data_IF_052378204319
#
_entry.id   IF_052378204319
#
_cell.length_a   1.000
_cell.length_b   1.000
_cell.length_c   1.000
_cell.angle_alpha   90.00
_cell.angle_beta   90.00
_cell.angle_gamma   90.00
#
_symmetry.space_group_name_H-M   'P 1'
#
loop_
_entity.id
_entity.type
_entity.pdbx_description
1 polymer ?
#
# COMPACT_ATOMS: atom_id res chain seq x y z
N UNK A 1 -6.11 26.54 -3.12
CA UNK A 1 -5.73 26.00 -1.94
C UNK A 1 -5.62 24.10 -2.20
N UNK A 2 -5.15 23.26 -1.93
CA UNK A 2 -4.92 21.95 -1.95
C UNK A 2 -6.04 20.98 -1.16
N UNK A 3 -7.45 20.87 -1.48
CA UNK A 3 -8.24 19.84 -0.58
C UNK A 3 -7.88 18.45 -1.03
N UNK A 4 -7.63 17.86 0.13
CA UNK A 4 -7.39 16.44 0.39
C UNK A 4 -8.36 15.59 0.70
N UNK A 5 -9.28 14.66 0.09
CA UNK A 5 -10.08 13.49 0.60
C UNK A 5 -9.54 12.58 1.12
N UNK A 6 -9.03 12.16 2.32
CA UNK A 6 -8.97 10.81 2.43
C UNK A 6 -9.99 10.17 2.96
N UNK A 7 -10.17 9.19 1.90
CA UNK A 7 -11.03 7.95 1.99
C UNK A 7 -10.54 6.72 2.93
N UNK A 8 -11.06 6.32 4.23
CA UNK A 8 -10.33 5.49 5.00
C UNK A 8 -10.14 6.27 6.08
N UNK A 9 -9.69 7.60 6.00
CA UNK A 9 -8.96 8.41 7.04
C UNK A 9 -9.16 7.72 8.41
N UNK A 10 -9.96 6.97 8.55
CA UNK A 10 -10.53 6.45 10.18
C UNK A 10 -9.61 5.57 10.33
N UNK A 11 -8.72 4.80 9.55
CA UNK A 11 -8.06 3.62 9.33
C UNK A 11 -6.47 4.24 9.82
N UNK A 12 -5.93 3.05 10.11
CA UNK A 12 -3.97 3.09 10.60
C UNK A 12 -3.68 3.98 9.44
N UNK A 13 -3.73 3.77 8.44
CA UNK A 13 -3.03 4.31 7.32
C UNK A 13 -3.56 5.87 6.76
N UNK A 14 -4.43 5.78 6.90
CA UNK A 14 -5.10 7.26 6.31
C UNK A 14 -5.09 8.36 7.71
N UNK A 15 -5.09 7.55 9.09
CA UNK A 15 -4.74 9.02 9.75
C UNK A 15 -3.51 9.03 9.58
N UNK A 16 -2.66 8.25 9.72
CA UNK A 16 -0.92 8.68 9.38
C UNK A 16 -0.24 9.88 8.17
N UNK A 17 -1.34 9.28 7.21
CA UNK A 17 -1.22 10.28 5.79
C UNK A 17 -1.81 11.33 6.42
N UNK A 18 -3.03 11.31 6.84
CA UNK A 18 -3.83 12.70 7.04
C UNK A 18 -3.18 13.86 7.83
N UNK A 19 -2.68 12.61 9.23
CA UNK A 19 -1.43 13.79 9.93
C UNK A 19 -0.05 14.01 9.14
N UNK A 20 0.20 13.60 8.43
CA UNK A 20 1.62 14.31 7.44
C UNK A 20 0.70 15.07 6.74
N UNK A 21 0.01 15.03 5.64
CA UNK A 21 -0.57 16.05 5.19
C UNK A 21 -1.28 17.73 5.40
N UNK A 22 -1.35 17.43 6.73
CA UNK A 22 -1.96 18.48 7.66
C UNK A 22 -0.66 19.81 8.29
N UNK A 23 0.52 19.11 7.69
CA UNK A 23 1.76 19.88 7.58
C UNK A 23 2.24 20.13 6.96
N UNK A 24 1.54 20.51 5.46
CA UNK A 24 2.01 20.87 4.71
C UNK A 24 0.83 22.48 4.51
N UNK A 25 1.77 23.52 4.84
CA UNK A 25 1.36 24.93 3.93
C UNK A 25 0.30 24.78 3.00
N UNK A 26 -0.63 25.14 3.39
CA UNK A 26 -1.88 25.38 1.89
C UNK A 26 -2.62 24.24 1.62
N UNK A 27 -2.68 22.88 2.58
CA UNK A 27 -3.60 21.89 2.65
C UNK A 27 -4.47 21.82 3.46
N UNK A 28 -5.63 21.76 2.71
CA UNK A 28 -7.13 20.96 3.58
C UNK A 28 -7.09 19.93 3.65
N UNK A 29 -7.02 19.41 4.62
CA UNK A 29 -7.19 18.00 4.93
C UNK A 29 -8.42 17.77 5.55
N UNK A 30 -9.43 16.76 4.65
CA UNK A 30 -11.28 16.38 5.05
C UNK A 30 -10.48 14.39 5.40
N UNK A 31 -10.70 14.10 6.32
CA UNK A 31 -10.76 12.56 6.90
C UNK A 31 -12.22 11.80 6.69
N UNK A 32 -12.43 10.86 6.04
CA UNK A 32 -13.63 10.79 5.69
C UNK A 32 -13.70 9.46 5.79
N UNK A 33 -14.77 8.65 6.51
CA UNK A 33 -15.72 7.17 6.56
C UNK A 33 -16.94 7.09 7.14
N UNK A 34 -17.55 5.72 6.89
CA UNK A 34 -18.83 6.01 7.38
C UNK A 34 -19.41 6.17 8.85
N UNK A 35 -18.63 5.97 9.54
CA UNK A 35 -18.92 5.91 10.99
C UNK A 35 -17.81 6.94 12.14
N UNK A 36 -18.13 8.33 11.94
CA UNK A 36 -17.32 9.49 12.43
C UNK A 36 -17.00 9.51 14.07
N UNK A 37 -17.84 8.18 14.54
CA UNK A 37 -17.35 8.47 15.99
C UNK A 37 -16.19 7.16 16.32
N UNK A 38 -15.68 6.49 15.37
CA UNK A 38 -14.55 6.17 15.17
C UNK A 38 -13.16 6.77 14.80
N UNK A 39 -13.49 7.94 14.11
CA UNK A 39 -12.43 8.94 14.10
C UNK A 39 -11.49 9.54 15.33
N UNK A 40 -10.70 9.10 15.11
CA UNK A 40 -9.45 9.47 16.07
C UNK A 40 -9.62 11.32 15.49
N UNK A 41 -9.05 11.88 16.51
CA UNK A 41 -9.05 13.29 15.83
C UNK A 41 -7.49 13.49 15.10
N UNK A 42 -7.34 14.15 14.27
CA UNK A 42 -6.44 14.69 13.69
C UNK A 42 -6.09 15.97 13.88
N UNK A 43 -5.15 16.56 13.99
CA UNK A 43 -5.53 18.11 14.95
C UNK A 43 -5.03 18.88 13.12
N UNK A 44 -6.03 19.87 12.43
CA UNK A 44 -5.84 20.30 11.69
C UNK A 44 -6.43 19.67 10.24
N UNK A 45 -7.15 18.22 10.75
CA UNK A 45 -8.23 17.79 9.26
C UNK A 45 -9.61 17.80 9.99
N UNK A 46 -10.58 18.11 9.23
CA UNK A 46 -11.80 18.11 9.40
C UNK A 46 -12.36 16.57 8.99
N UNK A 47 -13.33 15.96 10.01
CA UNK A 47 -13.53 14.57 9.89
C UNK A 47 -15.04 15.02 9.20
N UNK A 48 -15.36 13.95 7.83
CA UNK A 48 -17.00 14.12 7.21
C UNK A 48 -17.45 12.52 7.63
N UNK A 49 -18.62 12.76 7.54
CA UNK A 49 -19.38 11.39 7.29
C UNK A 49 -19.57 10.95 5.68
N UNK A 50 -18.97 10.33 5.61
CA UNK A 50 -19.40 9.79 4.11
C UNK A 50 -18.91 8.25 3.98
N UNK A 51 -20.20 7.56 3.06
CA UNK A 51 -20.04 6.39 2.33
C UNK A 51 -19.90 6.57 0.88
N UNK A 52 -18.81 6.11 0.42
CA UNK A 52 -17.81 6.44 -0.88
C UNK A 52 -17.97 5.30 -1.90
N UNK A 53 -19.24 4.17 -1.10
CA UNK A 53 -20.17 3.51 -1.79
C UNK A 53 -21.22 4.02 -2.34
N UNK A 54 -21.64 5.27 -2.25
CA UNK A 54 -23.26 5.51 -2.35
C UNK A 54 -22.59 7.30 -3.33
N UNK A 55 -23.08 6.85 -5.13
CA UNK A 55 -22.25 7.36 -5.71
C UNK A 55 -23.13 8.81 -5.55
N UNK A 56 -23.83 9.29 -5.15
CA UNK A 56 -24.43 10.33 -4.56
C UNK A 56 -23.94 11.17 -3.92
N UNK A 57 -23.36 10.61 -2.82
CA UNK A 57 -22.45 11.07 -1.22
C UNK A 57 -21.72 11.48 -1.73
N UNK A 58 -20.63 10.24 -2.86
CA UNK A 58 -19.45 10.86 -3.27
C UNK A 58 -19.52 12.15 -4.51
N UNK A 59 -20.07 12.08 -5.17
CA UNK A 59 -20.39 13.42 -5.75
C UNK A 59 -20.62 14.95 -5.50
N UNK A 60 -20.90 14.81 -3.81
CA UNK A 60 -21.48 15.81 -3.82
C UNK A 60 -19.82 16.16 -2.61
N UNK A 61 -19.33 14.81 -1.87
CA UNK A 61 -17.98 15.15 -1.54
C UNK A 61 -16.73 15.44 -2.83
N UNK A 62 -16.96 15.31 -3.83
CA UNK A 62 -15.87 15.57 -4.73
C UNK A 62 -15.63 17.42 -5.03
N UNK A 63 -16.82 17.76 -4.96
CA UNK A 63 -16.91 19.29 -5.62
C UNK A 63 -16.26 20.04 -5.18
N UNK A 64 -15.53 20.35 -3.93
CA UNK A 64 -14.54 20.93 -3.83
C UNK A 64 -13.38 20.36 -3.35
N UNK A 65 -12.94 19.09 -3.82
CA UNK A 65 -11.95 18.41 -3.32
C UNK A 65 -10.95 18.66 -5.02
N UNK A 66 -9.57 18.99 -4.70
CA UNK A 66 -8.33 18.22 -5.16
C UNK A 66 -7.81 17.33 -5.84
N UNK A 67 -7.58 16.44 -4.96
CA UNK A 67 -7.27 15.02 -4.60
C UNK A 67 -7.90 14.09 -3.86
N UNK A 68 -8.52 12.59 -3.75
CA UNK A 68 -8.61 11.62 -3.36
C UNK A 68 -7.49 10.98 -3.08
N UNK A 69 -7.08 10.74 -1.66
CA UNK A 69 -6.49 9.76 -1.35
C UNK A 69 -7.25 8.43 -0.82
N UNK A 70 -6.90 7.49 -1.41
CA UNK A 70 -8.23 6.16 -0.94
C UNK A 70 -7.02 5.08 -0.33
N UNK A 71 -7.61 4.94 0.88
CA UNK A 71 -6.84 4.14 2.30
C UNK A 71 -7.78 3.34 2.14
N UNK A 72 -8.92 3.04 1.58
CA UNK A 72 -9.84 1.20 1.96
C UNK A 72 -10.19 1.00 0.91
N UNK A 73 -10.48 -0.54 0.89
CA UNK A 73 -10.39 -1.21 -0.11
C UNK A 73 -12.20 -1.45 -0.05
N UNK A 74 -12.88 -0.74 -1.52
CA UNK A 74 -14.27 -0.32 -1.83
C UNK A 74 -14.16 -0.43 -3.07
N UNK A 75 -15.18 -0.43 -4.15
CA UNK A 75 -15.14 -0.13 -5.24
C UNK A 75 -14.31 0.91 -5.83
N UNK A 76 -12.97 1.13 -5.48
CA UNK A 76 -11.53 1.35 -5.88
C UNK A 76 -11.57 2.22 -7.08
N UNK A 77 -12.15 1.20 -8.35
CA UNK A 77 -12.46 1.80 -9.35
C UNK A 77 -12.82 2.57 -9.62
N UNK A 78 -14.38 2.55 -9.63
CA UNK A 78 -15.16 3.41 -9.71
C UNK A 78 -15.00 4.61 -8.75
N UNK A 79 -14.60 4.69 -7.72
CA UNK A 79 -14.48 5.96 -7.15
C UNK A 79 -12.97 6.51 -8.00
N UNK A 80 -11.98 5.64 -8.25
CA UNK A 80 -11.20 7.02 -9.04
C UNK A 80 -11.98 7.36 -10.76
N UNK A 81 -12.67 6.50 -11.46
CA UNK A 81 -13.06 7.27 -12.49
C UNK A 81 -14.04 8.46 -11.60
N UNK A 82 -14.65 8.42 -11.22
CA UNK A 82 -15.90 9.62 -10.24
C UNK A 82 -14.70 10.75 -10.13
N UNK A 83 -13.80 10.77 -9.50
CA UNK A 83 -12.62 11.39 -9.24
C UNK A 83 -12.07 12.42 -10.87
N UNK A 84 -11.43 11.08 -11.55
CA UNK A 84 -11.39 11.95 -12.90
C UNK A 84 -11.95 12.18 -13.90
N UNK A 85 -13.19 12.12 -13.62
CA UNK A 85 -14.09 12.25 -14.55
C UNK A 85 -14.37 14.26 -13.88
N UNK A 86 -13.93 14.52 -12.78
CA UNK A 86 -14.06 15.96 -12.36
C UNK A 86 -12.95 16.71 -12.15
N UNK A 87 -11.82 16.22 -13.27
CA UNK A 87 -10.09 16.44 -12.87
C UNK A 87 -9.61 16.37 -11.52
N UNK A 88 -10.31 15.88 -11.00
CA UNK A 88 -10.14 15.50 -9.43
C UNK A 88 -8.61 14.44 -9.60
N UNK A 89 -7.49 14.57 -8.97
CA UNK A 89 -6.35 13.95 -8.84
C UNK A 89 -6.82 12.21 -7.93
N UNK A 90 -6.10 11.54 -7.97
CA UNK A 90 -6.37 10.30 -7.37
C UNK A 90 -4.74 9.45 -7.29
N UNK A 91 -5.21 9.14 -5.32
CA UNK A 91 -3.75 8.10 -5.42
C UNK A 91 -4.46 7.39 -4.34
N UNK A 92 -4.05 6.11 -4.40
CA UNK A 92 -4.16 4.73 -4.57
C UNK A 92 -3.07 3.69 -3.62
N UNK A 93 -3.10 3.72 -2.30
CA UNK A 93 -2.40 2.68 -1.29
C UNK A 93 -2.52 1.30 -1.68
N UNK A 94 -3.76 0.80 -2.48
CA UNK A 94 -4.32 -1.01 -2.61
C UNK A 94 -2.91 -1.54 -2.83
N UNK A 95 -3.10 -2.96 -1.86
CA UNK A 95 -2.21 -3.73 -2.73
C UNK A 95 -2.47 -4.71 -3.42
N UNK A 96 -4.11 -4.82 -3.78
CA UNK A 96 -4.89 -5.80 -4.41
C UNK A 96 -4.62 -5.54 -6.41
N UNK A 97 -4.68 -6.53 -6.73
CA UNK A 97 -3.85 -5.98 -8.30
C UNK A 97 -4.99 -5.88 -9.42
N UNK A 98 -6.79 -6.22 -9.14
CA UNK A 98 -7.87 -6.34 -9.90
C UNK A 98 -8.17 -4.82 -9.72
N UNK A 99 -8.07 -4.30 -8.86
CA UNK A 99 -8.50 -2.59 -8.78
C UNK A 99 -7.42 -1.81 -9.44
N UNK A 100 -6.09 -2.33 -9.42
CA UNK A 100 -4.98 -1.50 -10.36
C UNK A 100 -4.93 -1.69 -11.56
N UNK A 101 -5.52 -2.56 -12.06
CA UNK A 101 -5.75 -2.90 -13.26
C UNK A 101 -6.86 -2.17 -13.93
N UNK A 102 -7.95 -2.15 -13.31
CA UNK A 102 -9.11 -1.57 -13.87
C UNK A 102 -8.99 0.09 -13.45
N UNK A 103 -8.10 0.43 -12.71
CA UNK A 103 -8.00 1.96 -12.64
C UNK A 103 -6.93 2.26 -13.88
N UNK A 104 -5.93 1.76 -14.34
CA UNK A 104 -4.91 1.58 -15.48
C UNK A 104 -5.57 1.60 -16.63
N UNK A 105 -6.81 1.08 -16.97
CA UNK A 105 -7.54 1.48 -18.20
C UNK A 105 -8.09 2.94 -18.06
N UNK A 106 -8.11 3.38 -17.06
CA UNK A 106 -8.45 4.93 -17.35
C UNK A 106 -7.50 6.14 -17.54
N UNK A 107 -6.03 5.69 -18.25
CA UNK A 107 -5.17 6.83 -18.88
C UNK A 107 -5.57 7.48 -19.63
N UNK A 108 -6.26 7.60 -20.63
CA UNK A 108 -7.31 8.13 -21.46
C UNK A 108 -8.07 9.48 -20.60
N UNK A 109 -9.20 9.09 -20.06
CA UNK A 109 -9.79 9.94 -18.97
C UNK A 109 -8.90 10.50 -18.02
N UNK A 110 -8.10 10.29 -17.81
CA UNK A 110 -7.14 10.80 -16.87
C UNK A 110 -6.53 12.03 -17.79
N UNK A 111 -6.17 11.65 -18.41
CA UNK A 111 -5.30 12.26 -19.68
C UNK A 111 -6.26 13.98 -20.14
N UNK A 112 -7.24 13.07 -20.39
CA UNK A 112 -8.48 14.26 -20.93
C UNK A 112 -8.81 14.80 -20.01
N UNK A 113 -8.59 14.87 -18.69
CA UNK A 113 -9.59 15.71 -17.41
C UNK A 113 -8.40 16.45 -16.81
N UNK A 114 -7.36 16.26 -17.08
CA UNK A 114 -6.00 16.61 -17.17
C UNK A 114 -5.39 16.41 -15.16
N UNK A 115 -6.26 15.62 -15.06
CA UNK A 115 -6.17 14.64 -13.91
C UNK A 115 -4.63 13.54 -13.94
N UNK A 116 -4.79 13.09 -12.53
CA UNK A 116 -3.38 12.28 -12.47
C UNK A 116 -3.54 11.14 -11.53
N UNK A 117 -3.88 9.96 -11.91
CA UNK A 117 -3.71 8.75 -10.61
C UNK A 117 -2.36 7.90 -10.88
N UNK A 118 -2.10 8.13 -9.44
CA UNK A 118 -0.99 7.44 -8.59
C UNK A 118 -1.53 6.05 -8.03
N UNK A 119 -0.77 5.26 -8.76
CA UNK A 119 -0.81 3.60 -7.84
C UNK A 119 0.03 3.00 -7.57
N UNK A 120 0.03 1.92 -6.47
CA UNK A 120 0.88 1.53 -5.82
C UNK A 120 1.89 2.58 -5.12
N UNK A 121 0.66 2.71 -3.71
CA UNK A 121 1.54 3.90 -3.12
C UNK A 121 1.51 3.60 -2.02
N UNK A 122 2.14 3.45 -1.39
CA UNK A 122 2.58 2.84 0.30
C UNK A 122 3.52 1.78 0.48
N UNK A 123 3.89 1.03 1.35
CA UNK A 123 5.39 0.14 1.15
C UNK A 123 4.66 -1.07 0.70
N UNK A 124 4.07 -1.64 0.38
CA UNK A 124 3.70 -2.78 -0.34
C UNK A 124 2.64 -2.91 -1.06
N UNK A 125 2.19 -2.30 -2.25
CA UNK A 125 3.15 -1.66 -3.20
C UNK A 125 3.60 -0.42 -2.97
N UNK A 126 5.17 -0.12 -3.57
CA UNK A 126 5.32 1.20 -3.36
C UNK A 126 6.43 1.74 -3.22
N UNK A 127 7.23 1.60 -1.98
CA UNK A 127 8.40 1.29 -1.53
C UNK A 127 8.77 0.18 -1.80
N UNK A 128 8.16 -0.90 -2.07
CA UNK A 128 9.31 -2.58 -2.62
C UNK A 128 9.20 -2.26 -4.76
N UNK A 129 8.30 -1.08 -5.13
CA UNK A 129 8.68 -0.84 -6.71
C UNK A 129 9.83 0.10 -6.77
N UNK A 130 9.64 1.29 -5.57
CA UNK A 130 10.89 1.83 -5.88
C UNK A 130 11.82 1.67 -5.74
N UNK A 131 12.47 0.34 -4.70
CA UNK A 131 13.65 -0.82 -4.18
C UNK A 131 13.33 -1.52 -5.79
N UNK A 132 12.65 -2.00 -6.27
CA UNK A 132 12.72 -3.23 -7.49
C UNK A 132 13.24 -2.63 -8.97
N UNK A 133 12.95 -1.00 -8.55
CA UNK A 133 13.53 0.13 -9.97
C UNK A 133 15.07 0.38 -9.44
N UNK A 134 15.59 0.64 -8.60
CA UNK A 134 17.01 0.80 -8.02
C UNK A 134 17.65 -0.60 -8.51
N UNK A 135 17.17 -1.74 -7.99
CA UNK A 135 17.76 -2.91 -8.43
C UNK A 135 17.81 -3.48 -9.99
N UNK A 136 16.89 -3.46 -10.22
CA UNK A 136 16.80 -3.38 -11.99
C UNK A 136 17.42 -1.89 -13.13
N UNK A 137 17.37 -0.89 -12.61
CA UNK A 137 18.66 -0.28 -13.06
C UNK A 137 20.28 -0.76 -12.70
N UNK A 138 20.27 -0.90 -11.76
CA UNK A 138 22.05 -1.01 -11.14
C UNK A 138 22.48 -2.44 -12.26
N UNK A 139 21.32 -3.49 -11.84
CA UNK A 139 21.67 -4.86 -12.65
C UNK A 139 20.69 -5.55 -13.52
N UNK A 140 20.45 -5.12 -14.64
CA UNK A 140 19.36 -5.67 -15.26
C UNK A 140 19.39 -7.27 -15.43
N UNK A 141 18.06 -7.77 -15.20
CA UNK A 141 17.76 -9.18 -15.03
C UNK A 141 16.35 -9.91 -15.19
N UNK A 142 16.27 -11.03 -15.48
CA UNK A 142 15.07 -11.09 -15.82
C UNK A 142 13.86 -11.87 -14.51
N UNK A 143 14.32 -11.85 -13.52
CA UNK A 143 13.41 -11.73 -12.13
C UNK A 143 14.22 -11.21 -11.46
N UNK A 144 13.23 -10.82 -10.53
CA UNK A 144 13.32 -9.97 -9.29
C UNK A 144 12.11 -10.53 -8.50
N UNK A 145 12.99 -10.74 -7.23
CA UNK A 145 12.24 -11.46 -5.80
C UNK A 145 11.92 -10.18 -4.70
N UNK A 146 10.81 -10.15 -3.85
CA UNK A 146 10.86 -9.06 -3.32
C UNK A 146 9.97 -10.04 -2.12
N UNK A 147 10.71 -9.63 -0.82
CA UNK A 147 10.83 -10.27 0.19
C UNK A 147 10.05 -8.92 1.70
N UNK A 148 8.83 -9.76 1.98
CA UNK A 148 7.94 -8.69 2.47
C UNK A 148 8.21 -9.32 4.06
N UNK A 149 8.80 -8.43 5.52
CA UNK A 149 8.14 -8.91 6.46
C UNK A 149 7.78 -8.06 7.20
N UNK A 150 6.71 -7.98 7.80
CA UNK A 150 5.36 -7.56 8.69
C UNK A 150 5.72 -8.01 10.04
N UNK A 151 5.68 -7.09 11.09
CA UNK A 151 5.54 -7.32 12.67
C UNK A 151 3.46 -7.70 13.19
N UNK A 152 3.92 -8.56 13.41
CA UNK A 152 2.15 -9.04 14.08
C UNK A 152 1.75 -8.64 14.93
N UNK A 153 2.04 -7.31 15.49
CA UNK A 153 2.29 -6.98 16.65
C UNK A 153 0.90 -5.79 16.75
N UNK A 154 1.52 -4.62 15.42
CA UNK A 154 0.56 -3.50 14.68
C UNK A 154 -0.60 -3.93 14.45
N UNK A 155 -1.86 -2.76 15.09
CA UNK A 155 -2.99 -2.99 14.79
C UNK A 155 -3.07 -2.67 12.92
N UNK A 156 -3.86 -4.15 12.72
CA UNK A 156 -4.55 -4.00 11.31
C UNK A 156 -6.19 -3.90 10.71
N UNK A 157 -6.61 -2.77 10.70
CA UNK A 157 -7.96 -2.62 10.22
C UNK A 157 -8.07 -4.48 9.28
N UNK A 158 -9.82 -4.41 9.67
CA UNK A 158 -10.28 -5.04 9.23
C UNK A 158 -10.51 -5.49 8.00
N UNK A 159 -10.33 -4.83 7.10
CA UNK A 159 -9.97 -4.69 5.36
C UNK A 159 -8.78 -5.38 5.02
N UNK A 160 -7.56 -4.97 5.74
CA UNK A 160 -6.21 -5.79 5.87
C UNK A 160 -6.28 -6.67 6.20
N UNK A 161 -6.62 -7.52 7.47
CA UNK A 161 -7.08 -8.40 7.88
C UNK A 161 -8.00 -9.81 6.69
N UNK A 162 -8.91 -9.36 6.23
CA UNK A 162 -9.93 -9.98 5.11
C UNK A 162 -8.70 -10.30 3.83
N UNK A 163 -8.20 -9.04 3.51
CA UNK A 163 -7.48 -9.29 2.62
C UNK A 163 -6.19 -10.31 2.99
N UNK A 164 -6.07 -10.43 3.92
CA UNK A 164 -4.84 -11.48 3.91
C UNK A 164 -5.08 -12.51 4.25
N UNK A 165 -6.36 -12.88 4.50
CA UNK A 165 -7.33 -14.04 4.91
C UNK A 165 -7.47 -14.67 3.54
N UNK A 166 -8.05 -13.92 2.31
CA UNK A 166 -8.30 -14.08 1.07
C UNK A 166 -6.99 -14.36 0.46
N UNK A 167 -5.81 -14.28 0.59
CA UNK A 167 -4.92 -14.12 -0.35
C UNK A 167 -4.16 -15.55 0.17
N UNK A 168 -4.38 -16.00 1.26
CA UNK A 168 -3.79 -17.52 1.76
C UNK A 168 -3.55 -18.22 0.77
N UNK A 169 -4.78 -18.13 -0.02
CA UNK A 169 -5.25 -19.32 -1.25
C UNK A 169 -3.93 -19.23 -2.35
N UNK A 170 -3.16 -18.51 -2.18
CA UNK A 170 -2.21 -18.31 -3.61
C UNK A 170 -0.86 -18.45 -2.70
N UNK A 171 -0.65 -19.13 -1.32
CA UNK A 171 0.95 -19.54 -0.85
C UNK A 171 1.39 -20.68 -1.43
N UNK A 172 1.68 -20.37 -2.70
CA UNK A 172 1.66 -21.98 -3.64
C UNK A 172 3.39 -21.98 -3.56
N UNK A 173 3.80 -21.49 -3.10
CA UNK A 173 5.84 -21.38 -3.15
C UNK A 173 6.36 -20.98 -1.80
N UNK A 174 8.18 -21.22 -1.88
CA UNK A 174 8.64 -20.50 -0.76
C UNK A 174 10.23 -20.58 -1.50
N UNK A 175 10.14 -19.61 -0.35
CA UNK A 175 11.92 -19.00 -0.59
C UNK A 175 12.89 -18.54 0.40
N UNK A 176 13.98 -18.06 0.54
CA UNK A 176 14.60 -18.26 1.32
C UNK A 176 15.12 -16.18 1.09
N UNK A 177 14.75 -15.55 1.78
CA UNK A 177 15.40 -13.93 1.82
C UNK A 177 16.44 -13.53 3.22
N UNK A 178 16.80 -12.94 2.71
CA UNK A 178 17.55 -12.19 3.95
C UNK A 178 17.07 -10.57 4.08
N UNK A 179 16.69 -10.29 5.22
CA UNK A 179 16.53 -9.16 5.85
C UNK A 179 17.46 -8.44 6.52
N UNK A 180 17.48 -6.89 6.35
CA UNK A 180 18.20 -6.09 7.53
C UNK A 180 18.68 -6.67 9.03
N UNK A 181 19.25 -6.39 9.84
CA UNK A 181 19.35 -6.80 10.86
C UNK A 181 17.98 -5.62 11.61
N UNK A 182 17.53 -6.74 12.61
CA UNK A 182 17.43 -7.98 13.57
C UNK A 182 16.85 -8.86 12.91
N UNK A 183 16.70 -9.02 11.74
CA UNK A 183 15.67 -10.22 11.26
C UNK A 183 16.58 -11.26 10.55
N UNK A 184 17.47 -10.98 10.09
CA UNK A 184 18.13 -12.06 8.76
C UNK A 184 17.61 -12.95 8.06
N UNK A 185 18.36 -14.32 7.69
CA UNK A 185 17.60 -14.76 6.62
C UNK A 185 16.29 -15.65 7.52
N UNK A 186 15.25 -14.98 6.18
CA UNK A 186 13.82 -15.79 6.86
C UNK A 186 13.66 -16.94 4.92
N UNK A 187 12.27 -17.87 5.71
CA UNK A 187 11.66 -18.16 4.82
C UNK A 187 10.39 -17.43 4.91
N UNK A 188 10.24 -17.05 3.34
CA UNK A 188 8.85 -15.85 2.97
C UNK A 188 8.16 -17.18 1.91
N UNK A 189 6.99 -16.76 1.77
CA UNK A 189 5.65 -17.62 1.24
C UNK A 189 5.09 -16.77 0.05
N UNK A 190 4.95 -17.08 -0.98
CA UNK A 190 4.54 -16.30 -1.91
C UNK A 190 3.17 -15.40 -1.90
N UNK A 191 2.80 -14.31 -1.55
CA UNK A 191 1.76 -13.62 -1.40
C UNK A 191 1.14 -13.06 -2.52
N UNK A 192 -0.24 -12.53 -2.45
CA UNK A 192 -0.69 -12.24 -4.36
C UNK A 192 -0.31 -10.56 -4.17
N UNK A 193 0.76 -10.14 -3.41
CA UNK A 193 0.62 -8.11 -3.73
C UNK A 193 0.94 -7.81 -5.44
N UNK A 194 0.09 -7.07 -5.43
CA UNK A 194 0.02 -6.44 -6.80
C UNK A 194 1.69 -5.76 -7.47
N UNK A 195 2.55 -5.69 -6.54
CA UNK A 195 3.87 -5.36 -7.05
C UNK A 195 4.49 -6.48 -8.46
N UNK A 196 4.11 -8.03 -8.41
CA UNK A 196 4.36 -9.14 -8.68
C UNK A 196 3.55 -9.18 -10.38
N UNK A 197 2.85 -8.35 -10.46
CA UNK A 197 1.97 -7.92 -11.47
C UNK A 197 1.74 -7.06 -12.30
N UNK A 198 2.36 -5.39 -11.61
CA UNK A 198 2.71 -4.98 -12.11
C UNK A 198 3.86 -4.07 -12.58
N UNK A 199 5.01 -4.54 -11.75
CA UNK A 199 6.45 -4.54 -12.00
C UNK A 199 7.10 -5.06 -13.44
N UNK A 200 6.21 -5.89 -13.93
CA UNK A 200 6.57 -6.90 -14.85
C UNK A 200 6.52 -5.85 -16.33
N UNK A 201 5.47 -5.32 -16.36
CA UNK A 201 4.60 -3.62 -17.61
C UNK A 201 5.70 -2.74 -16.99
N UNK A 202 6.06 -2.70 -16.33
CA UNK A 202 6.57 -0.32 -15.92
C UNK A 202 8.25 -0.71 -15.87
N UNK A 203 8.58 -2.05 -15.53
CA UNK A 203 10.09 -2.20 -15.08
C UNK A 203 10.52 -3.04 -16.69
N UNK A 204 9.90 -4.03 -17.21
CA UNK A 204 9.97 -4.63 -18.05
C UNK A 204 10.87 -5.90 -17.23
N UNK A 205 11.10 -6.08 -16.16
CA UNK A 205 11.50 -7.46 -15.83
C UNK A 205 10.60 -8.76 -16.00
N UNK A 206 10.37 -10.00 -16.27
CA UNK A 206 9.61 -10.56 -16.90
C UNK A 206 9.39 -11.40 -15.91
N UNK A 207 9.68 -11.81 -14.80
CA UNK A 207 9.32 -12.31 -13.40
C UNK A 207 9.36 -11.61 -12.24
N UNK A 208 8.62 -11.26 -11.66
CA UNK A 208 8.63 -10.50 -10.12
C UNK A 208 7.66 -11.49 -9.26
N UNK A 209 8.75 -11.86 -7.99
CA UNK A 209 7.83 -12.67 -7.59
C UNK A 209 7.74 -11.96 -6.06
N UNK A 210 6.76 -11.93 -4.88
CA UNK A 210 6.62 -11.01 -3.65
C UNK A 210 5.99 -12.74 -2.89
N UNK A 211 7.14 -12.20 -1.84
CA UNK A 211 7.09 -13.44 -0.54
C UNK A 211 6.74 -12.93 0.54
N UNK A 212 6.07 -12.99 1.63
CA UNK A 212 5.59 -12.83 2.85
C UNK A 212 6.14 -13.47 4.10
N UNK A 213 6.47 -12.89 4.88
CA UNK A 213 7.10 -13.88 6.33
C UNK A 213 6.63 -12.54 7.17
N UNK A 214 6.30 -13.20 8.84
CA UNK A 214 5.85 -12.28 9.91
C UNK A 214 7.55 -12.43 10.50
N UNK A 215 7.39 -11.75 11.56
CA UNK A 215 8.68 -11.00 12.48
C UNK A 215 9.03 -12.52 13.70
N UNK A 216 7.89 -13.55 13.79
CA UNK A 216 7.86 -14.36 14.38
C UNK A 216 8.03 -15.47 13.61
N UNK A 217 9.06 -16.55 13.50
CA UNK A 217 9.12 -17.71 12.73
C UNK A 217 7.57 -18.37 13.35
N UNK A 218 6.98 -18.89 14.18
CA UNK A 218 6.38 -19.17 14.16
C UNK A 218 4.92 -18.95 13.50
N UNK A 219 5.03 -17.45 13.78
CA UNK A 219 3.43 -17.22 13.25
C UNK A 219 3.71 -16.81 11.78
N UNK A 220 5.06 -17.13 11.13
CA UNK A 220 5.35 -17.52 9.63
C UNK A 220 5.04 -19.19 9.22
N UNK A 221 5.30 -20.29 9.98
CA UNK A 221 4.71 -20.98 10.37
C UNK A 221 3.45 -21.72 9.82
N UNK A 222 3.03 -20.82 11.25
CA UNK A 222 1.37 -20.55 11.07
C UNK A 222 0.48 -20.20 9.57
N UNK A 223 0.78 -18.90 8.99
CA UNK A 223 0.40 -18.79 8.05
C UNK A 223 0.76 -19.46 6.80
N UNK A 224 2.08 -20.04 6.53
CA UNK A 224 2.01 -21.11 5.69
C UNK A 224 0.94 -22.63 5.59
N UNK A 225 0.94 -22.58 7.07
CA UNK A 225 -0.23 -24.11 7.29
C UNK A 225 -1.68 -23.75 7.06
N UNK A 226 -2.01 -22.53 7.28
CA UNK A 226 -3.47 -21.23 6.83
C UNK A 226 -3.41 -21.60 4.98
N UNK A 227 -2.14 -21.40 4.57
CA UNK A 227 -2.14 -21.58 2.85
C UNK A 227 -2.67 -22.86 2.76
N UNK A 228 -2.87 -24.07 3.57
CA UNK A 228 -3.50 -25.23 2.85
C UNK A 228 -4.57 -25.55 2.28
N UNK A 229 -4.79 -26.19 1.08
CA UNK A 229 -6.37 -25.97 0.55
C UNK A 229 -7.51 -26.70 1.89
N UNK A 230 -7.03 -27.28 2.57
CA UNK A 230 -7.81 -27.86 3.26
C UNK A 230 -8.49 -26.97 4.65
N UNK A 231 -7.24 -26.52 4.72
CA UNK A 231 -7.48 -25.03 6.32
C UNK A 231 -7.90 -23.94 5.08
N UNK A 232 -7.55 -23.19 4.43
CA UNK A 232 -8.11 -22.61 3.41
C UNK A 232 -9.14 -22.60 3.10
N UNK A 233 -9.78 -23.81 2.82
CA UNK A 233 -11.49 -24.06 2.82
C UNK A 233 -12.29 -24.04 3.93
N UNK A 234 -11.65 -24.26 4.86
CA UNK A 234 -12.24 -23.97 6.46
C UNK A 234 -12.10 -22.53 6.92
N UNK A 235 -11.13 -21.91 6.51
CA UNK A 235 -11.07 -20.49 6.97
C UNK A 235 -12.23 -19.46 6.18
N UNK A 236 -12.33 -20.03 5.02
CA UNK A 236 -13.48 -19.46 4.15
C UNK A 236 -14.90 -19.24 4.44
N UNK A 237 -15.26 -20.39 5.62
CA UNK A 237 -16.81 -20.81 5.97
C UNK A 237 -17.41 -19.42 7.00
N UNK A 238 -17.95 -18.61 6.43
CA UNK A 238 -18.80 -17.20 6.90
C UNK A 238 -18.99 -17.29 8.97
N UNK A 239 -18.71 -18.21 9.52
CA UNK A 239 -19.30 -18.18 10.57
C UNK A 239 -17.08 -18.32 11.14
N UNK A 240 -16.59 -19.07 10.49
CA UNK A 240 -15.15 -19.10 11.23
C UNK A 240 -14.19 -17.68 10.33
N UNK A 241 -14.18 -17.17 9.12
CA UNK A 241 -14.05 -16.11 9.11
C UNK A 241 -14.42 -14.61 9.80
N UNK A 242 -15.57 -14.73 9.97
CA UNK A 242 -16.22 -13.65 11.29
C UNK A 242 -15.28 -13.92 12.29
N UNK A 243 -15.36 -14.87 12.78
CA UNK A 243 -14.59 -14.96 14.41
C UNK A 243 -13.01 -14.69 13.91
N UNK A 244 -12.27 -14.72 12.89
CA UNK A 244 -10.83 -14.44 12.98
C UNK A 244 -10.77 -13.69 12.18
N UNK A 245 -11.34 -12.56 11.85
CA UNK A 245 -11.46 -11.09 11.85
C UNK A 245 -11.65 -10.53 13.01
N UNK A 246 -12.85 -10.93 14.06
CA UNK A 246 -12.53 -10.11 15.27
C UNK A 246 -11.66 -10.56 16.31
N UNK A 247 -10.90 -12.03 16.36
CA UNK A 247 -9.79 -12.57 17.08
C UNK A 247 -8.86 -11.36 16.75
N UNK A 248 -8.04 -11.80 15.71
CA UNK A 248 -7.22 -10.88 14.75
C UNK A 248 -7.43 -9.59 15.09
N UNK A 249 -8.46 -9.01 14.92
CA UNK A 249 -8.64 -7.37 15.02
C UNK A 249 -8.39 -7.20 16.54
N UNK A 250 -8.30 -8.22 17.62
CA UNK A 250 -7.74 -7.97 18.96
C UNK A 250 -7.03 -8.45 19.45
N UNK A 251 -6.52 -9.09 19.35
CA UNK A 251 -4.84 -9.94 19.66
C UNK A 251 -3.74 -9.25 18.64
N UNK A 252 -2.66 -8.37 19.49
CA UNK A 252 -1.71 -7.90 18.73
C UNK A 252 -0.50 -8.86 19.51
N UNK A 253 -0.05 -9.93 18.86
CA UNK A 253 1.23 -10.12 19.40
C UNK A 253 2.38 -10.38 18.45
N UNK A 254 3.31 -9.81 19.10
CA UNK A 254 4.86 -9.77 18.17
C UNK A 254 5.00 -8.34 18.80
N UNK A 255 6.11 -7.67 17.60
CA UNK A 255 6.80 -6.49 17.30
C UNK A 255 6.06 -5.64 15.68
N UNK A 256 5.99 -4.14 16.19
CA UNK A 256 5.48 -3.27 15.39
C UNK A 256 6.30 -3.08 14.03
N UNK A 257 7.46 -3.97 14.28
CA UNK A 257 8.61 -4.10 13.36
C UNK A 257 8.26 -4.54 11.63
N UNK A 258 8.87 -3.80 10.83
CA UNK A 258 8.31 -4.02 9.12
C UNK A 258 10.31 -4.17 8.48
N UNK A 259 10.42 -4.59 7.75
CA UNK A 259 11.37 -4.88 6.78
C UNK A 259 10.76 -5.07 5.55
N UNK A 260 11.50 -4.90 4.35
CA UNK A 260 11.35 -5.07 2.87
C UNK A 260 12.37 -5.47 1.98
N UNK A 261 12.67 -5.99 1.24
CA UNK A 261 14.44 -6.52 0.89
C UNK A 261 13.56 -6.86 -0.76
N UNK A 262 14.47 -6.33 -1.42
CA UNK A 262 14.35 -6.65 -3.23
C UNK A 262 15.33 -7.25 -3.58
N UNK A 263 15.96 -8.51 -4.51
CA UNK A 263 16.91 -8.53 -4.92
C UNK A 263 16.70 -9.11 -6.58
N UNK A 264 17.23 -8.57 -7.50
CA UNK A 264 17.65 -8.38 -8.87
C UNK A 264 18.82 -8.56 -9.69
N UNK A 265 19.25 -9.24 -10.41
CA UNK A 265 20.58 -9.19 -10.95
C UNK A 265 21.86 -9.34 -9.87
N UNK A 266 21.78 -9.65 -8.48
CA UNK A 266 22.56 -9.58 -7.84
C UNK A 266 22.53 -8.85 -7.12
N UNK A 267 22.06 -7.26 -7.52
CA UNK A 267 21.86 -6.00 -6.93
C UNK A 267 20.60 -6.43 -5.46
N UNK A 268 20.77 -6.17 -4.56
CA UNK A 268 20.04 -5.83 -3.15
C UNK A 268 19.78 -4.63 -2.68
N UNK A 269 18.40 -4.31 -2.09
CA UNK A 269 18.14 -3.14 -1.80
C UNK A 269 16.99 -3.15 -0.67
N UNK A 270 16.95 -2.73 0.14
CA UNK A 270 16.04 -2.92 1.66
C UNK A 270 15.51 -1.68 2.51
N UNK A 271 14.34 -1.96 2.61
CA UNK A 271 13.84 -0.64 3.65
C UNK A 271 12.87 -1.50 4.98
N UNK A 272 13.69 -0.74 6.11
CA UNK A 272 13.31 -1.22 7.42
C UNK A 272 12.29 -0.08 8.37
N UNK A 273 11.78 -0.96 9.79
CA UNK A 273 11.67 0.06 10.67
C UNK A 273 10.39 -0.36 11.63
N UNK A 274 10.10 1.07 12.27
CA UNK A 274 8.30 0.17 13.10
C UNK A 274 7.42 0.67 11.78
N UNK A 275 5.91 -0.05 12.52
CA UNK A 275 5.30 1.05 12.46
C UNK A 275 4.90 0.74 10.98
N UNK A 276 4.16 -0.21 10.13
CA UNK A 276 4.24 0.01 8.33
C UNK A 276 3.42 0.97 8.66
N UNK A 277 1.84 1.37 8.99
CA UNK A 277 1.26 1.94 8.46
C UNK A 277 1.36 3.31 8.44
N UNK A 278 2.82 3.48 9.00
CA UNK A 278 3.49 5.01 9.94
C UNK A 278 4.02 4.91 8.12
N UNK A 279 4.81 4.17 7.42
CA UNK A 279 5.32 4.18 6.47
C UNK A 279 4.77 4.48 5.21
N UNK A 280 3.57 3.79 4.93
CA UNK A 280 2.36 3.66 3.81
C UNK A 280 1.97 4.88 3.83
N UNK A 281 1.63 5.45 5.37
CA UNK A 281 1.03 6.86 5.01
C UNK A 281 1.97 7.74 4.50
N UNK A 282 3.37 8.22 5.36
CA UNK A 282 4.02 8.70 5.25
C UNK A 282 4.55 8.89 3.49
N UNK A 283 4.19 7.90 2.72
CA UNK A 283 4.95 7.53 1.67
C UNK A 283 3.49 8.17 1.16
N UNK A 284 2.49 7.79 0.86
CA UNK A 284 1.25 8.47 0.59
C UNK A 284 1.19 10.32 0.48
N UNK A 285 1.46 10.54 1.57
CA UNK A 285 1.74 11.69 1.91
C UNK A 285 2.43 12.67 1.04
N UNK A 286 3.77 12.25 0.62
CA UNK A 286 5.03 12.49 -0.29
C UNK A 286 4.25 12.89 -1.19
N UNK A 287 3.57 11.67 -2.14
CA UNK A 287 3.19 11.39 -3.23
C UNK A 287 1.74 12.48 -3.29
N UNK A 288 1.40 12.67 -2.33
CA UNK A 288 0.07 13.54 -2.31
C UNK A 288 0.37 14.91 -2.59
N UNK A 289 1.78 15.49 -1.99
CA UNK A 289 2.25 16.84 -1.91
C UNK A 289 2.78 17.11 -3.32
N UNK A 290 3.62 16.23 -3.67
CA UNK A 290 4.22 15.78 -5.18
C UNK A 290 3.20 16.20 -6.26
N UNK A 291 2.21 15.46 -6.54
CA UNK A 291 1.01 15.29 -7.20
C UNK A 291 1.13 16.43 -8.40
N UNK A 292 0.66 17.90 -7.78
CA UNK A 292 0.85 18.86 -8.95
C UNK A 292 1.90 18.95 -9.88
N UNK A 293 2.87 17.82 -9.60
CA UNK A 293 4.31 17.97 -10.30
C UNK A 293 4.19 16.85 -11.58
N UNK A 294 3.52 15.74 -11.18
CA UNK A 294 3.31 15.06 -12.11
C UNK A 294 2.63 15.10 -13.49
N UNK A 295 2.68 14.39 -14.49
CA UNK A 295 1.63 14.16 -16.00
C UNK A 295 0.73 14.04 -15.55
N UNK A 296 -0.02 14.63 -15.72
CA UNK A 296 -1.82 13.83 -16.02
C UNK A 296 -2.02 12.73 -17.18
N UNK A 297 -2.84 11.44 -16.58
CA UNK A 297 -2.51 10.32 -16.78
C UNK A 297 -2.18 8.92 -15.01
N UNK A 298 -2.53 8.09 -15.57
CA UNK A 298 -1.93 6.69 -14.94
C UNK A 298 -1.23 6.44 -14.73
N UNK A 299 -0.48 6.27 -13.85
CA UNK A 299 0.95 6.35 -13.04
C UNK A 299 1.18 5.31 -11.84
N UNK A 300 2.08 4.44 -11.91
CA UNK A 300 2.52 3.89 -11.14
C UNK A 300 3.66 4.43 -10.09
N UNK A 301 4.09 4.48 -8.67
CA UNK A 301 4.73 5.31 -8.38
C UNK A 301 6.06 5.56 -8.35
N UNK A 302 6.97 4.05 -9.18
CA UNK A 302 8.02 3.95 -9.92
C UNK A 302 8.23 4.72 -11.75
N UNK A 303 6.83 4.90 -11.86
CA UNK A 303 6.94 6.31 -12.98
C UNK A 303 6.81 7.37 -12.76
N UNK A 304 6.79 8.05 -11.43
CA UNK A 304 6.12 9.33 -11.19
C UNK A 304 7.26 9.73 -10.56
N UNK A 305 8.38 9.18 -9.71
CA UNK A 305 9.38 9.55 -8.37
C UNK A 305 10.62 9.48 -9.26
N UNK A 306 12.18 10.09 -8.51
CA UNK A 306 13.34 9.69 -8.40
C UNK A 306 13.21 8.33 -7.08
N UNK A 307 13.48 7.43 -7.29
CA UNK A 307 13.80 5.98 -6.20
C UNK A 307 14.37 6.78 -5.43
N UNK A 308 15.67 7.75 -5.46
CA UNK A 308 17.21 7.76 -4.48
C UNK A 308 16.30 8.62 -3.74
N UNK A 309 16.36 10.04 -4.11
CA UNK A 309 15.50 11.32 -3.37
C UNK A 309 14.44 10.23 -2.85
N UNK A 310 13.49 10.23 -3.44
CA UNK A 310 11.96 9.81 -2.72
C UNK A 310 12.28 8.71 -1.53
N UNK A 311 12.89 8.14 -1.65
CA UNK A 311 13.21 7.21 0.04
C UNK A 311 14.12 7.18 0.63
N UNK A 312 15.28 8.32 0.28
CA UNK A 312 16.11 9.10 1.03
C UNK A 312 15.08 10.25 2.28
N UNK A 313 14.49 11.05 1.65
CA UNK A 313 13.10 11.58 2.28
C UNK A 313 12.63 10.77 3.18
N UNK A 314 11.54 9.88 2.67
CA UNK A 314 10.98 8.99 3.30
C UNK A 314 11.60 8.44 4.68
N UNK A 315 13.30 7.69 4.47
CA UNK A 315 13.97 7.44 5.52
C UNK A 315 13.99 8.42 6.70
N UNK A 316 14.18 9.09 6.31
CA UNK A 316 14.61 10.70 7.31
C UNK A 316 13.09 10.64 8.11
N UNK A 317 12.45 10.31 8.07
CA UNK A 317 11.27 9.98 9.07
C UNK A 317 11.20 8.76 10.11
N UNK A 318 12.94 8.40 10.06
CA UNK A 318 13.16 7.22 11.34
C UNK A 318 13.29 5.67 10.76
N UNK A 319 13.24 6.06 9.22
CA UNK A 319 13.30 4.36 8.80
C UNK A 319 14.46 4.03 8.33
N UNK A 320 14.92 2.43 8.39
CA UNK A 320 15.92 2.44 7.77
C UNK A 320 16.39 1.96 5.99
N UNK A 321 16.95 2.29 5.47
CA UNK A 321 17.18 2.55 3.98
C UNK A 321 18.71 2.07 3.45
N UNK A 322 18.61 0.89 3.06
CA UNK A 322 19.74 0.11 2.13
C UNK A 322 19.87 0.26 0.77
N UNK A 323 20.77 0.97 0.09
CA UNK A 323 20.42 1.53 -1.50
C UNK A 323 21.41 -0.13 -2.11
N UNK A 324 21.23 -0.04 -3.18
CA UNK A 324 22.28 -0.94 -3.59
C UNK A 324 23.41 -0.45 -3.83
N UNK A 325 24.76 -1.58 -3.29
CA UNK A 325 25.89 -1.54 -3.28
C UNK A 325 26.60 -1.92 -4.63
N UNK A 326 27.64 -0.95 -4.92
CA UNK A 326 28.54 -1.69 -6.33
C UNK A 326 29.05 -3.18 -6.48
#
# INVERSE_FOLDING_TARGET
MNTVLVLGGYGAVGREAATALTRHPGTQVIVAGRDPRRARPVPGAVAMRLDAADPAALAVALDDVTTVLMCAEIDNARVARACLERGVSYVDVSASPGPLAEIGGLDDLARASGATAALSVGLVPGVTNLLARLCAERSPATEARIGVLLGSGEQHGPAAIAWTLDGLGALDGSWTMTFPEPYGTRVVHRFPFSDQYTLPGTLGVPAVRTGLCLDSRLFTGLLAAAGRPAVTRLLRRDGVRSLLLTVLGRVHLGSDGFAVTVTSGGARAAFGGRRQSLATGRAAALVVRDLPTFPAGVRHIEQLVDPIAFLTELAADGFDLVLPHD
#
